data_IF_562813494977
#
_entry.id   IF_562813494977
#
_cell.length_a   1.000
_cell.length_b   1.000
_cell.length_c   1.000
_cell.angle_alpha   90.00
_cell.angle_beta   90.00
_cell.angle_gamma   90.00
#
_symmetry.space_group_name_H-M   'P 1'
#
loop_
_entity.id
_entity.type
_entity.pdbx_description
1 polymer ?
#
# COMPACT_ATOMS: atom_id res chain seq x y z
N UNK A 1 -38.91 -11.48 -28.76
CA UNK A 1 -39.83 -11.27 -27.94
C UNK A 1 -38.91 -11.73 -26.73
N UNK A 2 -38.37 -10.34 -25.72
CA UNK A 2 -37.40 -10.42 -24.51
C UNK A 2 -38.72 -10.94 -23.49
N UNK A 3 -37.73 -11.34 -22.50
CA UNK A 3 -38.50 -11.64 -21.14
C UNK A 3 -38.09 -12.98 -20.36
N UNK A 4 -37.13 -13.14 -20.44
CA UNK A 4 -36.69 -13.67 -18.75
C UNK A 4 -35.57 -13.96 -17.88
N UNK A 5 -34.98 -12.32 -17.65
CA UNK A 5 -33.86 -12.05 -16.61
C UNK A 5 -34.38 -12.29 -14.87
N UNK A 6 -35.19 -12.89 -14.60
CA UNK A 6 -35.68 -12.63 -13.30
C UNK A 6 -35.12 -14.17 -12.46
N UNK A 7 -35.37 -15.00 -12.77
CA UNK A 7 -35.23 -16.29 -11.89
C UNK A 7 -33.49 -16.67 -11.80
N UNK A 8 -32.60 -16.46 -12.91
CA UNK A 8 -31.41 -16.34 -12.34
C UNK A 8 -30.71 -15.93 -11.22
N UNK A 9 -31.73 -14.67 -10.58
CA UNK A 9 -31.29 -13.93 -9.44
C UNK A 9 -31.43 -14.44 -8.31
N UNK A 10 -32.76 -15.01 -8.33
CA UNK A 10 -33.15 -15.96 -7.08
C UNK A 10 -32.64 -16.77 -6.86
N UNK A 11 -32.22 -17.54 -8.02
CA UNK A 11 -31.03 -18.60 -7.18
C UNK A 11 -29.77 -18.00 -6.67
N UNK A 12 -29.08 -17.54 -7.16
CA UNK A 12 -27.77 -16.99 -7.33
C UNK A 12 -28.26 -16.77 -5.06
N UNK A 13 -29.41 -15.98 -4.90
CA UNK A 13 -29.62 -15.56 -3.51
C UNK A 13 -29.95 -16.99 -2.95
N UNK A 14 -30.76 -17.89 -3.18
CA UNK A 14 -30.92 -18.72 -2.46
C UNK A 14 -29.54 -19.63 -2.20
N UNK A 15 -28.40 -19.59 -2.74
CA UNK A 15 -27.48 -20.37 -2.34
C UNK A 15 -26.21 -20.14 -1.84
N UNK A 16 -26.62 -17.91 -1.81
CA UNK A 16 -25.91 -17.16 -0.26
C UNK A 16 -26.54 -17.68 0.51
N UNK A 17 -27.73 -17.72 1.03
CA UNK A 17 -28.62 -17.90 1.80
C UNK A 17 -28.48 -19.38 2.42
N UNK A 18 -28.12 -20.43 1.54
CA UNK A 18 -27.85 -21.68 1.80
C UNK A 18 -26.50 -21.59 2.26
N UNK A 19 -25.35 -20.49 1.94
CA UNK A 19 -24.09 -20.44 2.44
C UNK A 19 -24.09 -19.50 4.04
N UNK A 20 -24.96 -19.29 4.46
CA UNK A 20 -25.00 -18.54 5.49
C UNK A 20 -24.56 -19.70 7.13
N UNK A 21 -23.04 -20.19 7.41
CA UNK A 21 -22.86 -20.59 8.34
C UNK A 21 -23.90 -20.49 9.86
N UNK A 22 -24.90 -21.58 9.95
CA UNK A 22 -25.36 -22.04 11.02
C UNK A 22 -24.31 -21.97 12.09
N UNK A 23 -24.64 -20.80 13.42
CA UNK A 23 -23.40 -20.99 14.62
C UNK A 23 -23.13 -21.70 14.60
N UNK A 24 -22.15 -22.80 14.70
CA UNK A 24 -21.51 -24.04 15.42
C UNK A 24 -20.26 -23.69 15.22
N UNK A 25 -20.12 -23.73 16.51
CA UNK A 25 -18.97 -23.28 17.34
C UNK A 25 -17.37 -23.90 16.73
N UNK A 26 -16.78 -22.89 16.16
CA UNK A 26 -15.58 -23.06 15.90
C UNK A 26 -14.80 -23.93 17.02
N UNK A 27 -13.70 -25.05 16.77
CA UNK A 27 -12.82 -25.77 17.62
C UNK A 27 -11.82 -24.69 17.60
N UNK A 28 -11.09 -24.47 18.44
CA UNK A 28 -9.91 -23.77 18.70
C UNK A 28 -8.82 -24.05 17.84
N UNK A 29 -8.07 -23.22 16.81
CA UNK A 29 -7.38 -23.15 15.95
C UNK A 29 -5.77 -22.13 16.97
N UNK A 30 -6.03 -22.73 18.30
CA UNK A 30 -5.24 -22.30 19.35
C UNK A 30 -3.58 -22.80 19.71
N UNK A 31 -4.16 -23.86 19.05
CA UNK A 31 -3.18 -24.90 19.25
C UNK A 31 -1.79 -25.39 18.44
N UNK A 32 -1.34 -24.59 16.99
CA UNK A 32 -0.25 -25.29 16.48
C UNK A 32 0.79 -24.37 16.20
N UNK A 33 0.17 -23.10 17.09
CA UNK A 33 1.70 -22.22 17.46
C UNK A 33 2.38 -22.34 19.03
N UNK A 34 1.99 -23.14 19.54
CA UNK A 34 2.26 -23.23 21.36
C UNK A 34 3.51 -24.45 21.10
N UNK A 35 3.71 -24.73 20.50
CA UNK A 35 4.66 -26.04 20.58
C UNK A 35 5.84 -25.76 20.50
N UNK A 36 6.56 -24.59 20.62
CA UNK A 36 7.84 -24.44 20.73
C UNK A 36 8.13 -23.14 21.68
N UNK A 37 7.26 -22.66 22.74
CA UNK A 37 7.72 -21.59 23.65
C UNK A 37 7.36 -22.92 24.98
N UNK A 38 7.93 -23.54 25.19
CA UNK A 38 7.58 -24.50 26.91
C UNK A 38 9.05 -24.12 27.28
N UNK A 39 9.21 -23.45 27.81
CA UNK A 39 10.59 -23.06 28.84
C UNK A 39 10.84 -22.76 29.99
N UNK A 40 9.86 -22.41 31.02
CA UNK A 40 9.93 -22.01 32.38
C UNK A 40 10.01 -20.32 32.40
N UNK A 41 9.01 -20.55 33.18
CA UNK A 41 8.39 -18.75 34.39
C UNK A 41 9.69 -18.22 35.13
N UNK A 42 8.83 -17.14 35.37
CA UNK A 42 9.49 -16.91 36.82
C UNK A 42 9.81 -15.06 36.26
N UNK A 43 9.14 -14.42 36.78
CA UNK A 43 9.47 -12.92 37.23
C UNK A 43 10.08 -11.86 36.97
N UNK A 44 9.87 -10.60 36.35
CA UNK A 44 10.31 -9.78 36.42
C UNK A 44 11.39 -9.50 35.24
N UNK A 45 10.68 -8.76 34.17
CA UNK A 45 11.52 -8.45 33.11
C UNK A 45 10.93 -7.51 31.77
N UNK A 46 9.91 -6.96 31.75
CA UNK A 46 9.24 -6.69 30.69
C UNK A 46 9.79 -5.18 29.79
N UNK A 47 10.43 -5.30 29.11
CA UNK A 47 11.24 -4.18 28.43
C UNK A 47 12.48 -4.26 27.41
N UNK A 48 12.69 -5.64 26.95
CA UNK A 48 13.88 -6.00 26.12
C UNK A 48 13.36 -6.80 24.90
N UNK A 49 12.15 -8.02 25.11
CA UNK A 49 11.80 -8.40 23.73
C UNK A 49 10.62 -7.84 22.94
N UNK A 50 10.54 -6.36 23.65
CA UNK A 50 9.66 -5.59 22.05
C UNK A 50 10.33 -4.67 21.00
N UNK A 51 11.58 -4.70 21.75
CA UNK A 51 12.91 -3.60 20.68
C UNK A 51 13.24 -4.74 19.60
N UNK A 52 12.77 -5.81 19.57
CA UNK A 52 13.53 -6.29 18.65
C UNK A 52 12.51 -6.25 17.15
N UNK A 53 11.49 -5.81 16.85
CA UNK A 53 10.52 -5.32 15.91
C UNK A 53 10.13 -4.40 15.52
N UNK A 54 10.80 -3.27 15.83
CA UNK A 54 10.85 -1.89 14.82
C UNK A 54 10.92 -2.22 13.74
N UNK A 55 10.28 -1.22 12.96
CA UNK A 55 10.74 -1.23 10.91
C UNK A 55 12.23 0.15 11.11
N UNK A 56 12.71 -0.24 10.37
CA UNK A 56 13.75 1.03 10.13
C UNK A 56 13.06 2.14 9.68
N UNK A 57 12.07 2.18 9.39
CA UNK A 57 11.37 3.39 8.38
C UNK A 57 10.48 3.92 9.74
N UNK A 58 10.08 3.20 10.88
CA UNK A 58 9.25 3.71 12.14
C UNK A 58 10.57 4.65 13.40
N UNK A 59 11.69 4.27 12.94
CA UNK A 59 12.60 5.03 13.92
C UNK A 59 13.46 6.08 13.44
N UNK A 60 12.97 6.68 12.16
CA UNK A 60 13.19 7.45 10.91
C UNK A 60 12.68 8.67 11.55
N UNK A 61 13.53 9.59 11.76
CA UNK A 61 13.58 11.03 12.13
C UNK A 61 12.83 12.11 10.96
N UNK A 62 12.32 12.74 10.75
CA UNK A 62 11.66 13.43 9.54
C UNK A 62 12.32 13.51 8.25
N UNK A 63 13.52 14.16 8.92
CA UNK A 63 14.70 14.38 7.57
C UNK A 63 14.73 13.14 6.88
N UNK A 64 15.50 12.16 7.66
CA UNK A 64 15.64 11.21 7.27
C UNK A 64 14.54 9.61 6.94
N UNK A 65 13.09 10.33 6.79
CA UNK A 65 12.34 9.85 6.39
C UNK A 65 11.98 10.36 5.28
N UNK A 66 12.20 11.53 4.55
CA UNK A 66 12.38 12.82 3.30
C UNK A 66 13.60 12.00 2.73
N UNK A 67 14.69 11.79 2.77
CA UNK A 67 15.87 11.78 2.31
C UNK A 67 16.00 10.21 2.15
N UNK A 68 15.31 9.31 2.08
CA UNK A 68 15.32 7.88 3.15
C UNK A 68 16.43 7.65 3.36
N UNK A 69 17.35 7.92 4.31
CA UNK A 69 18.06 8.36 5.28
C UNK A 69 18.20 7.01 5.86
N UNK A 70 16.99 6.34 6.12
CA UNK A 70 16.82 5.29 7.05
C UNK A 70 17.93 3.63 5.99
N UNK A 71 17.56 4.08 4.60
CA UNK A 71 17.70 3.15 3.79
C UNK A 71 19.38 2.99 3.50
N UNK A 72 20.03 4.06 4.05
CA UNK A 72 21.33 4.31 3.91
C UNK A 72 22.41 2.97 4.74
N UNK A 73 21.95 2.87 5.88
CA UNK A 73 22.53 1.50 6.71
C UNK A 73 22.42 0.26 5.74
N UNK A 74 21.26 0.18 5.43
CA UNK A 74 21.22 -1.39 4.66
C UNK A 74 21.89 -1.11 3.36
N UNK A 75 22.06 -0.28 2.59
CA UNK A 75 22.55 -0.30 1.33
C UNK A 75 23.78 -0.07 1.82
N UNK A 76 24.59 0.39 2.40
CA UNK A 76 25.89 0.27 2.83
C UNK A 76 26.06 -1.79 3.22
N UNK A 77 25.52 -1.80 3.98
CA UNK A 77 25.53 -3.64 4.36
C UNK A 77 25.65 -4.06 3.14
N UNK A 78 24.69 -3.85 2.18
CA UNK A 78 24.47 -4.88 1.04
C UNK A 78 25.67 -4.89 -0.11
N UNK A 79 26.18 -3.15 -0.06
CA UNK A 79 27.87 -3.40 -0.51
C UNK A 79 29.02 -4.00 -0.44
N UNK A 80 28.75 -4.29 1.13
CA UNK A 80 29.91 -5.23 1.82
C UNK A 80 29.23 -6.94 1.65
N UNK A 81 28.09 -7.31 2.34
CA UNK A 81 27.94 -8.64 1.91
C UNK A 81 26.44 -8.82 1.08
N UNK A 82 26.44 -9.53 0.55
CA UNK A 82 24.70 -10.65 -0.11
C UNK A 82 23.84 -10.32 1.08
N UNK A 83 22.65 -9.66 1.40
CA UNK A 83 22.08 -9.54 2.19
C UNK A 83 21.03 -10.37 2.10
N UNK A 84 20.91 -10.82 3.36
CA UNK A 84 20.01 -12.05 3.66
C UNK A 84 18.57 -11.70 4.23
N UNK A 85 17.83 -12.39 4.41
CA UNK A 85 16.15 -12.13 5.00
C UNK A 85 16.23 -11.54 6.41
N UNK A 86 17.25 -11.93 6.91
CA UNK A 86 17.65 -11.72 8.67
C UNK A 86 17.91 -10.54 8.37
N UNK A 87 18.70 -9.96 7.57
CA UNK A 87 19.65 -8.89 7.56
C UNK A 87 17.94 -7.51 7.34
N UNK A 88 17.00 -7.55 6.82
CA UNK A 88 16.41 -6.84 6.53
C UNK A 88 15.08 -6.59 7.39
N UNK A 89 15.21 -5.49 7.72
CA UNK A 89 14.19 -5.02 9.48
C UNK A 89 12.64 -5.85 8.98
N UNK A 90 12.27 -5.76 10.01
CA UNK A 90 10.96 -6.02 10.01
C UNK A 90 10.05 -4.73 9.28
N UNK A 91 8.80 -5.42 8.29
CA UNK A 91 7.63 -4.26 7.95
C UNK A 91 6.95 -3.69 8.76
N UNK A 92 6.86 -2.67 8.21
CA UNK A 92 6.38 -1.20 8.97
C UNK A 92 4.87 -1.66 9.89
N UNK A 93 4.58 -1.64 10.30
CA UNK A 93 3.62 -2.36 11.12
C UNK A 93 2.09 -2.10 10.38
N UNK A 94 2.01 -0.95 9.57
CA UNK A 94 0.38 -0.57 9.15
C UNK A 94 0.13 -1.66 7.42
N UNK A 95 1.71 -2.05 7.34
CA UNK A 95 1.80 -2.48 5.87
C UNK A 95 1.80 -4.06 6.38
N UNK A 96 1.77 -4.97 7.66
CA UNK A 96 1.85 -6.25 7.64
C UNK A 96 0.64 -6.40 7.00
N UNK A 97 0.23 -7.78 6.85
CA UNK A 97 -0.15 -8.64 6.29
C UNK A 97 -1.97 -8.82 7.36
N UNK A 98 -1.85 -8.78 8.71
CA UNK A 98 -3.10 -9.10 9.24
C UNK A 98 -3.78 -7.52 9.61
N UNK A 99 -3.23 -6.46 10.04
CA UNK A 99 -3.59 -5.24 9.76
C UNK A 99 -4.40 -4.72 8.38
N UNK A 100 -3.48 -5.01 7.43
CA UNK A 100 -4.18 -4.41 5.85
C UNK A 100 -5.40 -5.70 5.82
N UNK A 101 -5.73 -6.82 6.10
CA UNK A 101 -6.24 -7.88 5.91
C UNK A 101 -7.40 -6.95 6.74
N UNK A 102 -7.39 -7.21 7.93
CA UNK A 102 -8.75 -7.01 8.53
C UNK A 102 -9.35 -5.31 8.46
N UNK A 103 -8.37 -4.38 8.18
CA UNK A 103 -8.56 -3.14 7.84
C UNK A 103 -9.54 -2.97 6.30
N UNK A 104 -9.27 -3.72 5.16
CA UNK A 104 -10.05 -3.77 3.83
C UNK A 104 -11.31 -4.78 4.41
N UNK A 105 -11.33 -5.86 5.09
CA UNK A 105 -11.74 -6.94 5.32
C UNK A 105 -13.62 -5.97 5.78
N UNK A 106 -13.24 -5.57 7.03
CA UNK A 106 -14.12 -4.37 7.90
C UNK A 106 -14.65 -3.41 6.88
N UNK A 107 -13.78 -3.21 5.63
CA UNK A 107 -14.60 -1.92 4.98
C UNK A 107 -15.58 -3.09 4.15
N UNK A 108 -15.04 -4.15 3.56
CA UNK A 108 -15.53 -5.30 2.66
C UNK A 108 -17.42 -5.87 3.08
N UNK A 109 -17.25 -5.81 4.16
CA UNK A 109 -18.29 -6.47 4.63
C UNK A 109 -19.35 -5.44 5.34
N UNK A 110 -19.02 -4.38 5.34
CA UNK A 110 -20.02 -3.20 5.18
C UNK A 110 -20.52 -2.86 3.49
N UNK A 111 -19.56 -2.88 2.60
CA UNK A 111 -19.87 -2.88 1.83
C UNK A 111 -20.65 -3.85 1.11
N UNK A 112 -21.09 -4.62 1.15
CA UNK A 112 -21.45 -5.89 1.21
C UNK A 112 -23.20 -5.86 2.06
N UNK A 113 -22.85 -5.54 3.40
CA UNK A 113 -24.24 -4.93 4.07
C UNK A 113 -24.90 -3.88 3.37
N UNK A 114 -24.49 -2.65 2.28
CA UNK A 114 -24.94 -1.90 1.90
C UNK A 114 -25.38 -2.14 0.59
N UNK A 115 -25.02 -3.00 0.16
CA UNK A 115 -25.28 -3.72 -1.10
C UNK A 115 -26.38 -4.41 -0.98
N UNK A 116 -26.48 -5.01 -0.19
CA UNK A 116 -27.92 -5.89 0.51
C UNK A 116 -28.96 -5.23 0.43
N UNK A 117 -28.84 -4.12 1.05
CA UNK A 117 -30.01 -3.02 0.99
C UNK A 117 -30.50 -2.11 0.15
N UNK A 118 -29.34 -1.97 -0.83
CA UNK A 118 -29.54 -0.98 -2.06
C UNK A 118 -29.55 -1.89 -3.59
N UNK A 119 -29.67 -2.98 -3.49
CA UNK A 119 -29.69 -3.60 -4.41
C UNK A 119 -28.34 -3.61 -5.72
N UNK A 120 -27.33 -3.01 -5.30
CA UNK A 120 -26.43 -2.17 -6.06
C UNK A 120 -25.28 -3.71 -6.28
N UNK A 121 -23.91 -3.67 -6.66
CA UNK A 121 -23.42 -4.62 -6.73
C UNK A 121 -22.03 -4.08 -5.93
N UNK A 122 -21.26 -4.79 -5.23
CA UNK A 122 -20.28 -4.35 -4.57
C UNK A 122 -19.26 -4.47 -5.19
N UNK A 123 -18.26 -3.33 -4.67
CA UNK A 123 -17.31 -2.90 -5.44
C UNK A 123 -16.09 -2.99 -4.66
N UNK A 124 -15.30 -4.01 -4.56
CA UNK A 124 -13.82 -4.56 -4.05
C UNK A 124 -12.77 -3.20 -3.96
N UNK A 125 -12.49 -2.99 -5.07
CA UNK A 125 -11.89 -1.47 -5.52
C UNK A 125 -12.05 -0.28 -4.58
N UNK A 126 -13.09 0.45 -4.37
CA UNK A 126 -13.17 0.50 -3.88
C UNK A 126 -13.43 0.45 -2.04
N UNK A 127 -13.77 -0.50 -1.76
CA UNK A 127 -13.74 -1.08 0.02
C UNK A 127 -11.99 -0.90 0.15
N UNK A 128 -11.27 -1.62 -0.56
CA UNK A 128 -9.99 -1.48 -0.50
C UNK A 128 -8.96 0.08 -0.35
N UNK A 129 -9.44 0.96 -1.26
CA UNK A 129 -9.39 1.94 -1.17
C UNK A 129 -9.47 2.54 -0.31
N UNK A 130 -10.76 3.16 0.05
CA UNK A 130 -11.59 3.04 1.25
C UNK A 130 -10.28 3.08 2.96
N UNK A 131 -10.45 1.24 3.20
CA UNK A 131 -9.61 1.02 4.22
C UNK A 131 -8.34 1.37 4.35
N UNK A 132 -7.79 1.84 3.16
CA UNK A 132 -6.08 2.02 2.95
C UNK A 132 -5.85 3.58 3.68
N UNK A 133 -6.92 4.63 3.64
CA UNK A 133 -7.16 5.88 3.84
C UNK A 133 -7.19 6.94 2.79
N UNK A 134 -8.20 7.52 2.57
CA UNK A 134 -8.42 8.35 0.96
C UNK A 134 -7.25 9.61 1.04
N UNK A 135 -6.87 9.96 2.55
CA UNK A 135 -6.36 10.97 3.12
C UNK A 135 -4.81 11.02 2.83
N UNK A 136 -4.31 9.71 2.37
CA UNK A 136 -2.97 9.64 2.30
C UNK A 136 -2.62 9.41 0.67
N UNK A 137 -3.34 8.86 0.00
CA UNK A 137 -3.79 9.32 -1.50
C UNK A 137 -3.39 10.92 -1.93
N UNK A 138 -4.70 11.39 -1.23
CA UNK A 138 -4.82 12.83 -1.80
C UNK A 138 -3.70 13.75 -1.02
N UNK A 139 -3.11 13.26 -0.58
CA UNK A 139 -1.80 14.11 0.00
C UNK A 139 -0.60 13.59 -0.78
N UNK A 140 -0.34 12.10 -1.08
CA UNK A 140 0.53 12.26 -2.55
C UNK A 140 -0.39 13.08 -3.58
N UNK A 141 -1.24 13.18 -3.83
CA UNK A 141 -1.45 13.73 -5.58
C UNK A 141 -1.29 15.20 -5.03
N UNK A 142 -1.39 15.86 -4.06
CA UNK A 142 -0.81 16.95 -3.98
C UNK A 142 0.46 17.30 -4.64
N UNK A 143 1.37 16.19 -3.74
CA UNK A 143 2.91 16.73 -4.25
C UNK A 143 2.94 16.41 -5.70
N UNK A 144 2.25 15.50 -6.34
CA UNK A 144 2.44 15.10 -7.75
C UNK A 144 2.00 16.44 -8.39
N UNK A 145 0.94 17.15 -8.05
CA UNK A 145 0.55 18.24 -8.90
C UNK A 145 1.49 19.65 -8.88
N UNK A 146 1.94 19.70 -7.34
CA UNK A 146 2.99 20.36 -6.89
C UNK A 146 4.00 20.53 -7.61
N UNK A 147 4.68 19.32 -8.10
CA UNK A 147 5.97 18.77 -8.36
C UNK A 147 5.77 18.92 -9.95
N UNK A 148 4.91 18.75 -10.75
CA UNK A 148 4.62 18.72 -11.55
C UNK A 148 4.60 20.09 -12.38
N UNK A 149 4.07 21.16 -11.38
CA UNK A 149 4.01 22.55 -11.61
C UNK A 149 5.39 22.99 -11.63
N UNK A 150 6.06 22.40 -10.67
CA UNK A 150 7.32 23.05 -10.07
C UNK A 150 8.64 22.75 -11.26
N UNK A 151 8.00 21.86 -12.19
CA UNK A 151 9.16 20.96 -13.24
C UNK A 151 9.09 21.91 -14.51
N UNK A 152 8.04 22.80 -14.67
CA UNK A 152 8.74 23.96 -15.45
C UNK A 152 9.08 24.82 -14.98
N UNK A 153 9.43 24.94 -13.82
CA UNK A 153 10.30 26.43 -13.82
C UNK A 153 12.04 26.27 -14.04
N UNK A 154 12.75 25.23 -14.11
CA UNK A 154 14.05 25.42 -14.44
C UNK A 154 13.86 25.36 -15.81
N UNK A 155 12.91 24.63 -16.56
CA UNK A 155 13.30 24.97 -18.12
C UNK A 155 12.55 26.43 -18.76
N UNK A 156 11.62 27.15 -17.63
CA UNK A 156 11.35 28.56 -18.11
C UNK A 156 12.63 29.47 -17.83
N UNK A 157 13.47 29.00 -16.67
CA UNK A 157 14.98 29.66 -16.23
C UNK A 157 15.98 29.88 -17.24
N UNK A 158 15.74 28.06 -17.60
CA UNK A 158 17.04 27.80 -18.64
C UNK A 158 16.75 28.58 -20.22
N UNK A 159 15.03 28.95 -20.24
CA UNK A 159 14.85 30.10 -21.77
C UNK A 159 15.75 31.65 -21.63
N UNK A 160 15.47 31.74 -20.07
CA UNK A 160 15.54 32.98 -19.72
C UNK A 160 17.25 33.16 -19.92
N UNK A 161 17.83 32.22 -19.23
CA UNK A 161 19.55 32.54 -19.18
C UNK A 161 19.82 32.57 -21.21
N UNK A 162 19.63 31.92 -21.81
CA UNK A 162 19.49 31.44 -23.04
C UNK A 162 19.47 32.79 -23.67
N UNK A 163 17.98 33.63 -23.54
CA UNK A 163 17.90 34.84 -24.10
C UNK A 163 18.82 36.07 -23.69
N UNK A 164 19.25 35.81 -22.25
CA UNK A 164 20.37 36.75 -21.81
C UNK A 164 21.44 36.75 -22.41
N UNK A 165 21.73 35.54 -23.08
CA UNK A 165 23.32 35.74 -23.53
C UNK A 165 23.41 35.75 -25.17
N UNK A 166 21.87 36.16 -25.81
CA UNK A 166 21.78 36.34 -26.94
C UNK A 166 21.54 37.87 -27.40
N UNK A 167 21.07 38.29 -26.08
CA UNK A 167 20.71 39.82 -26.11
C UNK A 167 21.66 41.01 -25.50
N UNK A 168 22.53 41.84 -25.89
CA UNK A 168 23.75 42.79 -24.96
C UNK A 168 22.55 43.50 -23.64
N UNK A 169 21.34 43.79 -24.31
CA UNK A 169 20.46 44.54 -23.35
C UNK A 169 19.69 43.67 -22.63
N UNK A 170 19.22 42.86 -22.69
CA UNK A 170 18.52 41.73 -21.74
C UNK A 170 18.09 42.14 -20.26
N UNK A 171 16.95 43.14 -20.04
CA UNK A 171 16.45 43.48 -19.02
C UNK A 171 16.26 42.27 -17.92
N UNK A 172 17.14 41.41 -17.11
CA UNK A 172 16.54 40.46 -16.68
C UNK A 172 15.52 40.60 -15.84
N UNK A 173 14.80 39.83 -15.24
CA UNK A 173 13.23 40.09 -13.88
C UNK A 173 14.46 39.93 -12.34
N UNK A 174 15.24 39.49 -12.71
CA UNK A 174 16.06 39.10 -11.19
C UNK A 174 17.70 38.57 -11.78
N UNK A 175 18.97 38.55 -10.89
CA UNK A 175 20.46 39.01 -10.67
C UNK A 175 20.35 37.85 -11.20
N UNK A 176 21.29 37.06 -12.72
CA UNK A 176 21.61 36.28 -13.62
C UNK A 176 22.26 34.89 -12.60
N UNK A 177 22.70 35.30 -11.64
CA UNK A 177 23.68 34.79 -10.85
C UNK A 177 22.62 33.77 -9.68
N UNK A 178 21.50 34.57 -9.61
CA UNK A 178 20.61 33.84 -8.95
C UNK A 178 19.79 33.07 -9.63
N UNK A 179 19.54 33.18 -10.84
CA UNK A 179 18.77 32.37 -11.54
C UNK A 179 19.56 31.28 -11.92
N UNK A 180 21.28 31.11 -12.35
CA UNK A 180 22.09 29.90 -11.98
C UNK A 180 21.97 29.23 -10.91
N UNK A 181 21.71 29.91 -9.93
CA UNK A 181 21.51 29.10 -8.11
C UNK A 181 20.47 28.95 -8.56
N UNK A 182 19.65 28.66 -8.61
CA UNK A 182 17.68 28.58 -8.70
C UNK A 182 17.97 27.19 -9.29
N UNK A 183 18.43 27.02 -10.39
CA UNK A 183 18.38 26.32 -11.61
C UNK A 183 18.99 24.86 -10.91
N UNK A 184 19.84 25.05 -10.14
CA UNK A 184 21.15 23.82 -9.56
C UNK A 184 19.80 23.55 -8.41
N UNK A 185 19.45 24.12 -7.12
CA UNK A 185 18.40 23.79 -6.24
C UNK A 185 17.08 23.73 -6.55
N UNK A 186 16.56 23.96 -7.46
CA UNK A 186 14.65 24.08 -7.47
C UNK A 186 14.99 22.48 -8.12
N UNK A 187 15.53 21.98 -9.17
CA UNK A 187 15.30 20.49 -9.61
C UNK A 187 15.21 19.63 -8.03
N UNK A 188 16.54 19.76 -7.56
CA UNK A 188 17.01 18.82 -6.33
C UNK A 188 15.68 18.49 -5.43
N UNK A 189 14.82 20.29 -5.24
CA UNK A 189 13.97 20.08 -4.39
C UNK A 189 12.15 19.15 -5.17
N UNK A 190 12.18 19.20 -6.32
CA UNK A 190 11.31 19.01 -7.42
C UNK A 190 11.76 17.31 -7.12
N UNK A 191 13.44 17.16 -7.15
CA UNK A 191 13.33 15.71 -7.01
C UNK A 191 12.96 14.59 -5.60
N UNK A 192 13.21 15.16 -4.77
CA UNK A 192 12.82 15.03 -3.22
C UNK A 192 11.20 14.58 -3.33
N UNK A 193 10.52 16.15 -4.05
CA UNK A 193 8.82 15.96 -3.51
C UNK A 193 8.30 14.73 -4.43
N UNK A 194 9.06 14.48 -5.71
CA UNK A 194 8.73 13.18 -6.61
C UNK A 194 9.15 12.13 -5.74
N UNK A 195 10.24 11.97 -5.06
CA UNK A 195 10.56 10.66 -4.82
C UNK A 195 9.67 10.37 -3.84
N UNK A 196 8.76 11.61 -2.77
CA UNK A 196 8.05 11.31 -1.86
C UNK A 196 6.39 10.43 -2.34
N UNK A 197 6.29 11.00 -3.37
CA UNK A 197 4.89 11.02 -4.06
C UNK A 197 5.37 9.03 -4.23
N UNK A 198 6.48 8.59 -5.05
CA UNK A 198 6.46 7.73 -5.19
C UNK A 198 6.69 6.69 -4.25
N UNK A 199 7.36 6.89 -2.95
CA UNK A 199 7.35 5.56 -1.94
C UNK A 199 5.78 5.81 -1.27
N UNK A 200 5.08 6.72 -0.94
CA UNK A 200 3.55 6.83 -0.96
C UNK A 200 2.48 5.74 -2.00
N UNK A 201 3.03 5.77 -3.21
CA UNK A 201 2.23 5.04 -3.96
C UNK A 201 3.07 3.93 -4.14
N UNK A 202 4.14 3.65 -3.96
CA UNK A 202 4.60 2.08 -3.68
C UNK A 202 4.20 1.29 -2.77
N UNK A 203 3.97 1.91 -1.41
CA UNK A 203 3.95 1.31 -0.31
C UNK A 203 1.64 1.16 -0.42
N UNK A 204 1.56 2.09 -0.87
CA UNK A 204 -0.49 1.65 -1.59
C UNK A 204 -0.12 0.37 -2.11
N UNK A 205 0.12 0.49 -3.41
CA UNK A 205 1.12 -0.69 -4.55
C UNK A 205 0.85 -2.18 -3.60
N UNK A 206 1.99 -2.08 -2.45
CA UNK A 206 1.97 -3.26 -1.90
C UNK A 206 1.04 -3.31 -0.79
N UNK A 207 0.24 -2.79 -0.36
CA UNK A 207 -0.91 -2.96 0.35
C UNK A 207 -1.86 -3.57 -0.05
N UNK A 208 -2.36 -2.82 -0.97
CA UNK A 208 -3.26 -3.12 -2.02
C UNK A 208 -2.86 -4.71 -2.54
N UNK A 209 -1.69 -5.31 -2.85
CA UNK A 209 -1.52 -6.42 -3.19
C UNK A 209 -1.43 -7.35 -1.92
N UNK A 210 -0.61 -7.17 -1.08
CA UNK A 210 -0.70 -8.06 0.04
C UNK A 210 -2.58 -7.96 0.98
N UNK A 211 -3.46 -6.86 0.97
CA UNK A 211 -5.02 -7.19 0.96
C UNK A 211 -5.74 -8.24 -0.01
N UNK A 212 -5.22 -7.95 -1.38
CA UNK A 212 -5.92 -9.04 -2.38
C UNK A 212 -5.60 -10.55 -2.44
N UNK A 213 -3.92 -11.26 -1.79
CA UNK A 213 -3.94 -12.18 -1.74
C UNK A 213 -4.11 -12.61 -0.75
N UNK A 214 -4.59 -12.19 0.77
CA UNK A 214 -4.97 -12.52 1.93
C UNK A 214 -6.16 -12.93 1.60
N UNK A 215 -7.25 -11.51 0.70
CA UNK A 215 -8.69 -12.07 0.98
C UNK A 215 -8.98 -13.13 -0.15
N UNK A 216 -7.62 -13.39 -1.21
CA UNK A 216 -8.15 -14.64 -2.31
C UNK A 216 -7.85 -15.77 -1.63
N UNK A 217 -6.60 -15.56 -0.64
CA UNK A 217 -6.40 -16.74 0.25
C UNK A 217 -7.56 -17.40 1.12
N UNK A 218 -8.29 -16.37 1.85
CA UNK A 218 -9.39 -16.84 3.09
C UNK A 218 -10.72 -17.06 1.98
N UNK A 219 -10.63 -16.72 1.00
CA UNK A 219 -12.30 -17.19 0.04
C UNK A 219 -11.61 -18.55 -0.43
N UNK A 220 -11.09 -18.70 -0.98
CA UNK A 220 -10.50 -19.71 -1.52
C UNK A 220 -10.67 -21.49 -0.24
N UNK A 221 -10.19 -20.88 0.89
CA UNK A 221 -10.09 -21.88 1.66
C UNK A 221 -11.67 -21.81 2.07
N UNK A 222 -12.74 -20.90 2.23
CA UNK A 222 -13.93 -21.18 2.48
C UNK A 222 -14.94 -21.37 1.80
N UNK A 223 -14.36 -21.75 -0.14
CA UNK A 223 -14.99 -22.09 -1.34
C UNK A 223 -15.80 -23.71 -0.65
N UNK A 224 -16.73 -23.57 -1.09
CA UNK A 224 -17.68 -24.93 -1.21
C UNK A 224 -16.87 -25.73 -2.30
N UNK A 225 -17.19 -27.07 -2.55
CA UNK A 225 -16.62 -28.31 -3.65
C UNK A 225 -17.48 -27.47 -5.34
N UNK A 226 -18.88 -27.20 -4.81
CA UNK A 226 -19.00 -26.63 -6.13
C UNK A 226 -18.49 -25.19 -6.80
N UNK A 227 -18.27 -24.74 -5.93
CA UNK A 227 -17.71 -23.38 -6.40
C UNK A 227 -15.73 -23.55 -7.00
N UNK A 228 -15.55 -24.45 -6.16
CA UNK A 228 -14.21 -24.83 -6.73
C UNK A 228 -13.86 -25.83 -7.68
N UNK A 229 -15.27 -26.07 -8.01
CA UNK A 229 -15.70 -26.96 -9.54
C UNK A 229 -15.49 -26.05 -10.61
N UNK A 230 -15.99 -24.19 -10.39
CA UNK A 230 -16.22 -23.29 -11.13
C UNK A 230 -14.88 -22.61 -11.68
N UNK A 231 -14.14 -22.36 -10.30
CA UNK A 231 -12.38 -21.87 -10.60
C UNK A 231 -11.52 -22.56 -10.97
N UNK A 232 -10.82 -22.56 -11.58
CA UNK A 232 -9.76 -23.72 -11.69
C UNK A 232 -8.29 -23.40 -10.71
N UNK A 233 -7.78 -24.02 -9.74
CA UNK A 233 -6.94 -23.70 -9.50
C UNK A 233 -5.80 -22.63 -10.05
N UNK A 234 -5.57 -22.79 -11.37
CA UNK A 234 -4.70 -22.03 -12.45
C UNK A 234 -4.79 -20.39 -12.22
N UNK A 235 -6.27 -20.18 -12.32
CA UNK A 235 -6.48 -19.13 -12.15
C UNK A 235 -6.70 -18.16 -10.73
N UNK A 236 -7.08 -18.84 -9.73
CA UNK A 236 -6.42 -18.25 -8.17
C UNK A 236 -4.89 -18.04 -8.70
N UNK A 237 -4.11 -18.82 -8.51
CA UNK A 237 -3.04 -18.81 -8.71
C UNK A 237 -2.38 -17.43 -9.50
N UNK A 238 -3.01 -17.25 -10.73
CA UNK A 238 -3.32 -16.16 -11.89
C UNK A 238 -2.92 -14.84 -11.22
N UNK A 239 -4.42 -14.81 -10.85
CA UNK A 239 -5.01 -13.56 -9.96
C UNK A 239 -3.84 -13.02 -8.80
N UNK A 240 -3.56 -14.08 -7.90
CA UNK A 240 -2.39 -14.04 -6.95
C UNK A 240 -1.12 -12.96 -7.49
N UNK A 241 -0.76 -13.81 -8.41
CA UNK A 241 0.69 -13.16 -9.50
C UNK A 241 0.44 -12.56 -10.03
N UNK A 242 -0.36 -11.83 -10.68
CA UNK A 242 -0.22 -10.88 -11.84
C UNK A 242 -1.18 -10.18 -10.91
#
# INVERSE_FOLDING_TARGET
TAHQPIALHDTVIQDIETMAPKAETTPKVEELESENTSGGGGGGGNNAADKRNVSFEDEAGFVGQWTLGFLTPVLRFGATKALETTDLGTVKSKTRAEPSYGGVKAEWDKTLQLSLKSGDRPNLAAAIFRAYGPSHFYVAMIYYVVSALLGFVPILILGDIVAYFEQPNHETMVDPWIEVAALGVLPTIIGILQTRHNVVMTHLGVYVRTAVSMLTYHATLRASSYSRGLSSTGEVINIMAN
#
